data_IF_800588676800
#
_entry.id   IF_800588676800
#
_cell.length_a   1.000
_cell.length_b   1.000
_cell.length_c   1.000
_cell.angle_alpha   90.00
_cell.angle_beta   90.00
_cell.angle_gamma   90.00
#
_symmetry.space_group_name_H-M   'P 1'
#
loop_
_entity.id
_entity.type
_entity.pdbx_description
1 polymer ?
#
# COMPACT_ATOMS: atom_id res chain seq x y z
N UNK A 1 -33.14 1.38 -23.70
CA UNK A 1 -33.18 1.00 -22.38
C UNK A 1 -32.15 1.73 -21.35
N UNK A 2 -32.68 3.42 -21.23
CA UNK A 2 -31.53 3.91 -20.81
C UNK A 2 -31.14 3.79 -19.41
N UNK A 3 -29.81 3.11 -19.69
CA UNK A 3 -29.13 3.04 -18.46
C UNK A 3 -29.12 4.26 -18.00
N UNK A 4 -29.29 4.05 -16.60
CA UNK A 4 -29.26 5.45 -15.81
C UNK A 4 -27.51 5.46 -15.22
N UNK A 5 -26.56 6.17 -15.72
CA UNK A 5 -25.28 6.93 -15.45
C UNK A 5 -25.45 7.76 -14.29
N UNK A 6 -25.91 6.74 -13.14
CA UNK A 6 -25.31 7.37 -12.03
C UNK A 6 -23.94 7.92 -11.86
N UNK A 7 -23.70 9.09 -12.36
CA UNK A 7 -22.13 10.08 -12.18
C UNK A 7 -21.91 9.55 -10.72
N UNK A 8 -20.89 9.01 -10.36
CA UNK A 8 -20.24 9.01 -9.24
C UNK A 8 -19.92 10.27 -8.75
N UNK A 9 -20.58 10.03 -7.34
CA UNK A 9 -20.14 11.59 -7.00
C UNK A 9 -19.27 11.57 -5.56
N UNK A 10 -18.14 12.41 -5.81
CA UNK A 10 -17.08 12.37 -5.18
C UNK A 10 -17.29 12.37 -3.61
N UNK A 11 -17.12 11.77 -2.79
CA UNK A 11 -16.52 12.47 -1.62
C UNK A 11 -16.85 13.72 -1.10
N UNK A 12 -17.11 14.51 -0.14
CA UNK A 12 -16.76 15.78 0.29
C UNK A 12 -15.53 16.02 0.80
N UNK A 13 -14.60 14.78 0.79
CA UNK A 13 -13.48 15.04 1.25
C UNK A 13 -12.54 15.11 0.28
N UNK A 14 -13.04 14.81 -0.97
CA UNK A 14 -12.22 14.81 -2.34
C UNK A 14 -11.86 15.91 -2.82
N UNK A 15 -10.63 16.43 -3.46
CA UNK A 15 -10.62 17.30 -3.84
C UNK A 15 -9.53 16.66 -4.89
N UNK A 16 -10.50 17.30 -6.01
CA UNK A 16 -9.46 17.11 -7.73
C UNK A 16 -8.90 18.45 -8.41
N UNK A 17 -7.29 19.07 -7.94
CA UNK A 17 -6.84 19.82 -8.08
C UNK A 17 -6.70 20.53 -9.31
N UNK A 18 -7.24 21.22 -10.25
CA UNK A 18 -7.13 21.76 -11.18
C UNK A 18 -5.13 22.70 -11.51
N UNK A 19 -5.33 23.68 -10.44
CA UNK A 19 -4.29 24.46 -10.52
C UNK A 19 -3.58 25.01 -9.11
N UNK A 20 -1.97 24.98 -8.94
CA UNK A 20 -1.36 24.91 -8.19
C UNK A 20 -1.86 26.41 -6.94
N UNK A 21 -2.57 27.38 -7.10
CA UNK A 21 -3.34 28.21 -6.62
C UNK A 21 -4.74 27.56 -5.29
N UNK A 22 -5.42 26.46 -6.20
CA UNK A 22 -6.07 25.56 -5.48
C UNK A 22 -5.41 24.59 -3.90
N UNK A 23 -4.27 24.39 -4.14
CA UNK A 23 -3.62 23.41 -3.85
C UNK A 23 -3.48 23.92 -2.17
N UNK A 24 -3.65 23.26 -1.29
CA UNK A 24 -3.07 23.78 0.01
C UNK A 24 -1.34 23.36 0.69
N UNK A 25 -0.71 24.71 0.91
CA UNK A 25 0.63 24.36 0.72
C UNK A 25 1.30 23.98 0.84
N UNK A 26 0.89 22.53 1.98
CA UNK A 26 1.31 21.31 2.55
C UNK A 26 1.59 20.17 1.58
N UNK A 27 0.60 20.56 0.62
CA UNK A 27 0.40 19.34 -0.40
C UNK A 27 0.87 19.80 -1.56
N UNK A 28 1.37 21.13 -1.99
CA UNK A 28 1.49 21.29 -3.02
C UNK A 28 3.17 20.93 -4.13
N UNK A 29 4.49 20.44 -2.88
CA UNK A 29 5.09 19.44 -3.14
C UNK A 29 4.89 18.27 -4.14
N UNK A 30 3.63 17.40 -3.24
CA UNK A 30 2.94 16.48 -3.81
C UNK A 30 2.29 16.41 -5.39
N UNK A 31 1.67 16.94 -5.48
CA UNK A 31 0.96 18.03 -6.87
C UNK A 31 1.25 17.69 -7.82
N UNK A 32 2.81 18.81 -7.30
CA UNK A 32 3.97 19.51 -8.50
C UNK A 32 4.43 17.78 -9.20
N UNK A 33 4.48 16.47 -7.93
CA UNK A 33 4.65 15.28 -8.37
C UNK A 33 3.37 14.43 -9.02
N UNK A 34 1.99 14.77 -8.96
CA UNK A 34 1.07 14.19 -9.34
C UNK A 34 0.97 13.10 -10.03
N UNK A 35 1.71 13.27 -11.47
CA UNK A 35 1.73 12.51 -12.85
C UNK A 35 2.82 11.32 -12.28
N UNK A 36 3.65 11.05 -11.41
CA UNK A 36 4.54 10.40 -10.68
C UNK A 36 3.47 9.18 -9.70
N UNK A 37 2.81 10.23 -9.37
CA UNK A 37 2.14 9.45 -7.73
C UNK A 37 0.79 8.84 -8.63
N UNK A 38 -0.06 9.27 -9.91
CA UNK A 38 -0.66 8.60 -10.77
C UNK A 38 -0.39 9.51 -12.03
N UNK A 39 -0.14 8.01 -13.03
CA UNK A 39 0.25 8.63 -14.37
C UNK A 39 -1.11 9.15 -14.58
N UNK A 40 -2.49 8.72 -14.56
CA UNK A 40 -3.62 8.78 -15.00
C UNK A 40 -4.19 10.15 -14.11
N UNK A 41 -3.36 11.24 -13.38
CA UNK A 41 -4.39 11.89 -12.47
C UNK A 41 -5.21 12.47 -13.31
N UNK A 42 -5.32 13.18 -14.42
CA UNK A 42 -6.00 14.33 -15.38
C UNK A 42 -7.30 13.45 -15.57
N UNK A 43 -7.21 11.98 -15.71
CA UNK A 43 -8.11 11.27 -16.46
C UNK A 43 -9.48 11.29 -15.22
N UNK A 44 -9.36 11.82 -14.06
CA UNK A 44 -10.46 12.38 -12.67
C UNK A 44 -10.15 11.41 -11.60
N UNK A 45 -8.67 11.23 -11.37
CA UNK A 45 -8.02 10.84 -10.54
C UNK A 45 -8.78 10.93 -8.99
N UNK A 46 -9.35 10.58 -8.01
CA UNK A 46 -9.36 11.08 -6.62
C UNK A 46 -8.68 10.97 -5.69
N UNK A 47 -8.33 11.52 -4.92
CA UNK A 47 -7.71 12.28 -3.65
C UNK A 47 -8.38 12.81 -2.16
N UNK A 48 -8.37 12.01 -1.03
CA UNK A 48 -8.37 13.23 -0.31
C UNK A 48 -7.41 14.03 -0.11
N UNK A 49 -7.02 15.26 0.80
CA UNK A 49 -5.66 15.81 0.92
C UNK A 49 -4.83 15.06 2.08
N UNK A 50 -5.10 14.25 2.95
CA UNK A 50 -4.72 13.34 3.55
C UNK A 50 -3.78 11.98 2.90
N UNK A 51 -4.41 11.74 1.46
CA UNK A 51 -4.13 10.67 1.00
C UNK A 51 -2.77 10.91 0.20
N UNK A 52 -2.78 12.30 -0.02
CA UNK A 52 -1.51 12.72 -0.71
C UNK A 52 -0.01 12.50 0.00
N UNK A 53 0.06 12.63 1.34
CA UNK A 53 1.24 12.13 1.95
C UNK A 53 1.14 10.72 1.86
N UNK A 54 0.40 9.54 1.80
CA UNK A 54 0.68 8.67 2.37
C UNK A 54 0.77 7.56 0.60
N UNK A 55 -0.01 8.25 0.06
CA UNK A 55 0.02 7.77 -1.68
C UNK A 55 1.75 7.07 -2.10
N UNK A 56 1.65 5.70 -2.02
CA UNK A 56 2.87 5.31 -3.02
C UNK A 56 3.55 5.77 -4.65
N UNK A 57 4.32 6.68 -4.99
CA UNK A 57 4.26 6.72 -6.19
C UNK A 57 4.34 5.87 -7.39
N UNK A 58 3.66 5.83 -8.06
CA UNK A 58 3.34 4.66 -9.13
C UNK A 58 4.59 3.85 -9.66
N UNK A 59 5.69 4.41 -9.96
CA UNK A 59 7.14 3.75 -10.64
C UNK A 59 7.82 3.11 -8.90
N UNK A 60 6.82 3.29 -7.58
CA UNK A 60 7.71 2.66 -6.57
C UNK A 60 6.90 1.76 -6.48
N UNK A 61 5.16 1.61 -6.85
CA UNK A 61 4.57 0.67 -6.20
C UNK A 61 4.94 -0.70 -7.24
N UNK A 62 4.44 0.62 -8.56
CA UNK A 62 4.89 -1.01 -9.85
C UNK A 62 5.86 -2.02 -9.73
N UNK A 63 7.02 -1.17 -9.42
CA UNK A 63 8.15 -1.93 -8.59
C UNK A 63 8.16 -3.16 -7.84
N UNK A 64 7.60 -2.51 -6.66
CA UNK A 64 7.28 -3.36 -5.70
C UNK A 64 6.41 -4.43 -6.00
N UNK A 65 5.24 -4.19 -7.09
CA UNK A 65 4.14 -5.41 -7.61
C UNK A 65 5.02 -6.05 -8.37
N UNK A 66 6.06 -5.88 -8.93
CA UNK A 66 6.55 -6.26 -9.86
C UNK A 66 7.84 -7.81 -8.72
N UNK A 67 8.10 -7.21 -8.12
CA UNK A 67 8.94 -8.19 -7.26
C UNK A 67 8.38 -8.74 -6.23
N UNK A 68 6.82 -8.81 -5.89
CA UNK A 68 6.11 -9.54 -4.91
C UNK A 68 5.75 -10.73 -6.08
N UNK A 69 5.20 -9.94 -7.22
CA UNK A 69 4.39 -10.91 -8.59
C UNK A 69 5.99 -12.55 -8.74
N UNK A 70 7.13 -11.73 -8.82
CA UNK A 70 7.94 -12.56 -9.90
C UNK A 70 8.81 -13.46 -8.41
N UNK A 71 8.97 -12.72 -7.39
CA UNK A 71 9.18 -13.13 -5.78
C UNK A 71 8.67 -14.58 -5.25
N UNK A 72 7.14 -14.30 -5.16
CA UNK A 72 6.58 -15.19 -4.25
C UNK A 72 6.35 -16.61 -4.71
N UNK A 73 6.09 -17.32 -3.94
CA UNK A 73 5.76 -18.88 -4.37
C UNK A 73 4.79 -19.03 -5.17
N UNK A 74 4.63 -19.84 -6.35
CA UNK A 74 3.39 -19.84 -7.15
C UNK A 74 2.31 -20.72 -6.26
N UNK A 75 2.47 -21.43 -5.04
CA UNK A 75 1.31 -21.42 -4.13
C UNK A 75 0.37 -20.59 -3.50
N UNK A 76 1.24 -19.11 -3.38
CA UNK A 76 1.12 -18.06 -3.31
C UNK A 76 -0.21 -17.23 -4.52
N UNK A 77 -1.44 -17.44 -4.43
CA UNK A 77 -2.27 -16.89 -5.59
C UNK A 77 -3.19 -15.75 -5.20
N UNK A 78 -3.00 -15.80 -3.80
CA UNK A 78 -3.91 -13.56 -3.53
C UNK A 78 -2.50 -13.04 -3.02
N UNK A 79 -3.42 -11.84 -2.97
CA UNK A 79 -2.56 -10.71 -2.19
C UNK A 79 -3.38 -10.08 -1.73
N UNK A 80 -3.22 -9.67 -0.22
CA UNK A 80 -3.76 -8.75 0.87
C UNK A 80 -2.79 -7.42 0.97
N UNK A 81 -3.48 -6.42 0.52
CA UNK A 81 -3.26 -4.85 0.65
C UNK A 81 -3.70 -4.59 1.79
N UNK A 82 -3.52 -4.68 2.92
CA UNK A 82 -3.47 -4.51 4.46
C UNK A 82 -3.86 -3.17 4.78
N UNK A 83 -3.38 -2.23 3.84
CA UNK A 83 -3.79 -0.42 4.25
C UNK A 83 -3.46 0.01 2.90
N UNK A 84 -4.77 0.10 1.95
CA UNK A 84 -4.75 0.39 0.65
C UNK A 84 -4.60 1.86 0.23
N UNK A 85 -5.42 2.71 1.46
CA UNK A 85 -4.94 4.34 0.95
C UNK A 85 -5.79 4.43 -0.32
N UNK A 86 -5.73 5.79 -0.82
CA UNK A 86 -6.37 5.64 -2.15
C UNK A 86 -5.59 4.84 -3.57
N UNK A 87 -5.00 3.41 -3.23
CA UNK A 87 -5.58 2.57 -4.11
C UNK A 87 -3.83 2.39 -4.74
N UNK A 88 -3.03 3.15 -4.36
CA UNK A 88 -1.65 3.16 -5.56
C UNK A 88 -0.95 2.11 -5.74
N UNK A 89 -0.66 1.05 -4.28
CA UNK A 89 -0.16 -0.10 -4.37
C UNK A 89 -0.80 -0.80 -4.75
N UNK A 90 -2.02 -0.95 -4.43
CA UNK A 90 -3.45 -2.03 -4.83
C UNK A 90 -4.03 -2.26 -6.50
N UNK A 91 -3.79 -0.63 -6.87
CA UNK A 91 -3.91 -0.95 -8.37
C UNK A 91 -2.64 -1.63 -8.68
N UNK A 92 -1.40 -1.44 -8.55
CA UNK A 92 -0.26 -2.11 -8.95
C UNK A 92 -0.13 -3.38 -8.85
N UNK A 93 -0.55 -4.03 -7.47
CA UNK A 93 -1.07 -5.35 -7.36
C UNK A 93 -1.56 -6.08 -8.57
N UNK A 94 -2.90 -5.55 -8.62
CA UNK A 94 -4.14 -5.51 -9.79
C UNK A 94 -3.61 -5.79 -10.77
N UNK A 95 -2.89 -4.86 -11.12
CA UNK A 95 -2.09 -4.54 -12.66
C UNK A 95 -1.22 -6.20 -13.10
N UNK A 96 -0.32 -6.20 -12.26
CA UNK A 96 0.75 -7.07 -12.38
C UNK A 96 0.16 -8.80 -13.12
N UNK A 97 -1.27 -8.69 -12.64
CA UNK A 97 -1.87 -10.12 -13.59
C UNK A 97 -1.29 -11.42 -12.89
N UNK A 98 -0.31 -11.52 -11.67
CA UNK A 98 -0.20 -12.59 -10.94
C UNK A 98 -1.03 -13.22 -9.98
N UNK A 99 -2.17 -12.14 -9.61
CA UNK A 99 -3.09 -12.94 -8.19
C UNK A 99 -4.12 -13.25 -8.86
N UNK A 100 -5.01 -14.19 -8.35
CA UNK A 100 -6.31 -14.58 -8.76
C UNK A 100 -7.14 -12.94 -8.29
N UNK A 101 -7.03 -13.08 -7.35
CA UNK A 101 -7.64 -11.67 -6.51
C UNK A 101 -6.81 -10.95 -5.43
N UNK A 102 -7.30 -9.74 -5.88
CA UNK A 102 -6.27 -8.77 -4.75
C UNK A 102 -7.47 -8.19 -3.22
N UNK A 103 -7.15 -8.65 -2.54
CA UNK A 103 -8.43 -8.54 -1.34
C UNK A 103 -7.51 -6.47 -0.56
N UNK A 104 -8.37 -5.53 -0.63
CA UNK A 104 -7.85 -4.04 -0.46
C UNK A 104 -8.69 -3.96 1.36
N UNK A 105 -7.97 -3.23 1.57
CA UNK A 105 -8.74 -3.11 3.16
C UNK A 105 -7.63 -1.61 3.45
N UNK A 106 -9.02 -0.53 3.98
CA UNK A 106 -8.93 0.35 3.92
C UNK A 106 -10.22 1.30 5.47
N UNK A 107 -9.53 1.80 6.17
CA UNK A 107 -10.28 1.78 7.19
C UNK A 107 -11.62 3.23 7.11
N UNK A 108 -10.18 4.19 6.47
CA UNK A 108 -11.36 5.72 5.63
C UNK A 108 -12.08 5.30 5.19
N UNK A 109 -13.88 5.25 5.03
CA UNK A 109 -14.64 5.47 4.15
C UNK A 109 -14.37 6.33 2.69
N UNK A 110 -14.07 7.48 3.12
CA UNK A 110 -14.12 8.50 1.98
C UNK A 110 -12.77 8.18 1.18
N UNK A 111 -11.34 7.75 1.64
CA UNK A 111 -10.32 7.09 1.01
C UNK A 111 -10.36 6.23 -0.03
N UNK A 112 -11.51 5.03 0.83
CA UNK A 112 -11.63 3.40 0.22
C UNK A 112 -12.41 3.96 -0.73
N UNK A 113 -13.71 4.82 -1.20
CA UNK A 113 -14.20 5.26 -2.24
C UNK A 113 -13.02 5.85 -3.28
N UNK A 114 -12.02 7.14 -3.03
CA UNK A 114 -11.41 7.06 -3.86
C UNK A 114 -10.31 5.80 -4.27
N UNK A 115 -10.22 5.09 -3.31
CA UNK A 115 -9.11 3.51 -4.17
C UNK A 115 -9.81 3.13 -5.20
N UNK A 116 -11.37 2.69 -4.60
CA UNK A 116 -12.43 2.19 -6.08
C UNK A 116 -12.44 2.73 -7.05
N UNK A 117 -12.70 4.15 -7.22
CA UNK A 117 -12.67 5.11 -8.01
C UNK A 117 -11.31 5.24 -8.97
N UNK A 118 -10.02 5.01 -8.29
CA UNK A 118 -9.04 5.31 -9.04
C UNK A 118 -9.03 3.69 -9.40
N UNK A 119 -9.31 2.64 -9.08
CA UNK A 119 -9.32 1.25 -9.86
C UNK A 119 -10.20 0.91 -11.43
N UNK A 120 -10.74 1.76 -11.31
CA UNK A 120 -12.04 1.78 -12.22
C UNK A 120 -11.38 2.73 -12.90
N UNK A 121 -10.61 3.48 -13.31
CA UNK A 121 -9.98 4.91 -14.06
C UNK A 121 -8.76 4.20 -14.59
N UNK A 122 -8.14 3.01 -13.73
CA UNK A 122 -7.46 2.17 -14.32
C UNK A 122 -6.99 0.82 -14.63
N UNK A 123 -8.68 0.31 -15.01
CA UNK A 123 -9.48 -0.61 -15.63
C UNK A 123 -8.81 -2.07 -14.92
N UNK A 124 -9.05 -2.18 -13.35
CA UNK A 124 -8.77 -3.54 -12.32
C UNK A 124 -9.50 -3.91 -11.38
N UNK A 125 -10.36 -2.79 -11.29
CA UNK A 125 -11.79 -2.75 -10.23
C UNK A 125 -12.12 -4.62 -10.53
N UNK A 126 -12.42 -4.83 -11.35
CA UNK A 126 -12.58 -6.39 -11.01
C UNK A 126 -12.02 -7.27 -10.44
N UNK A 127 -10.57 -7.36 -10.24
CA UNK A 127 -9.44 -7.95 -10.19
C UNK A 127 -9.51 -7.77 -8.57
N UNK A 128 -10.35 -6.38 -8.11
CA UNK A 128 -10.04 -6.08 -6.46
C UNK A 128 -11.29 -6.81 -5.62
N UNK A 129 -11.25 -7.16 -4.45
CA UNK A 129 -12.43 -6.79 -3.45
C UNK A 129 -11.73 -5.96 -2.58
N UNK A 130 -12.99 -4.89 -2.30
CA UNK A 130 -12.68 -4.14 -1.08
C UNK A 130 -13.49 -4.52 0.63
N UNK A 131 -12.71 -3.93 1.11
CA UNK A 131 -13.25 -4.33 2.63
C UNK A 131 -12.97 -2.69 3.03
N UNK A 132 -14.37 -2.24 3.87
CA UNK A 132 -13.81 -1.30 4.82
C UNK A 132 -13.79 -1.55 6.56
N UNK A 133 -12.50 -1.08 6.97
CA UNK A 133 -12.34 -1.13 8.82
C UNK A 133 -11.22 -1.52 9.01
N UNK A 134 -11.14 -1.88 9.93
CA UNK A 134 -9.49 -2.26 10.84
C UNK A 134 -9.01 -3.37 10.00
N UNK A 135 -7.52 -3.22 9.42
CA UNK A 135 -7.04 -3.91 8.53
C UNK A 135 -6.51 -5.21 9.91
N UNK A 136 -6.00 -5.42 10.61
CA UNK A 136 -5.38 -6.36 11.56
C UNK A 136 -7.07 -7.59 12.61
N UNK A 137 -8.11 -6.47 12.68
CA UNK A 137 -9.51 -7.42 12.54
C UNK A 137 -10.06 -8.15 11.11
N UNK A 138 -9.92 -7.16 10.07
CA UNK A 138 -10.37 -8.08 8.83
C UNK A 138 -9.34 -8.92 8.62
N UNK A 139 -8.28 -9.04 8.76
CA UNK A 139 -7.30 -10.42 8.12
C UNK A 139 -7.53 -11.43 9.39
N UNK A 140 -7.62 -10.74 10.09
CA UNK A 140 -7.68 -12.64 11.56
C UNK A 140 -9.30 -13.28 11.29
N UNK A 141 -10.20 -12.02 10.71
CA UNK A 141 -11.96 -12.70 10.67
C UNK A 141 -12.12 -13.05 9.97
N UNK A 142 -12.50 -12.21 8.82
CA UNK A 142 -13.11 -11.95 7.39
C UNK A 142 -12.44 -12.86 6.41
N UNK A 143 -10.98 -12.54 6.24
CA UNK A 143 -10.01 -13.15 5.56
C UNK A 143 -9.21 -14.71 5.82
N UNK A 144 -9.40 -15.35 6.75
CA UNK A 144 -8.39 -16.16 7.72
C UNK A 144 -8.24 -17.19 7.19
N UNK A 145 -9.39 -17.74 6.53
CA UNK A 145 -8.88 -18.92 5.57
C UNK A 145 -8.02 -19.05 4.41
N UNK A 146 -7.73 -17.31 3.59
CA UNK A 146 -7.32 -17.61 2.32
C UNK A 146 -5.63 -17.11 2.90
N UNK A 147 -5.22 -16.97 3.70
CA UNK A 147 -4.24 -17.11 4.46
C UNK A 147 -3.28 -18.37 4.47
N UNK A 148 -3.13 -19.58 4.03
CA UNK A 148 -2.17 -20.47 3.55
C UNK A 148 -2.19 -20.39 1.97
N UNK A 149 -2.98 -19.31 0.80
CA UNK A 149 -2.64 -18.61 -0.13
C UNK A 149 -2.31 -17.58 -0.60
N UNK A 150 -1.94 -16.74 0.51
CA UNK A 150 -1.98 -15.19 0.50
C UNK A 150 -0.49 -14.71 0.75
N UNK A 151 0.18 -13.60 -0.11
CA UNK A 151 1.03 -13.09 0.29
C UNK A 151 0.01 -11.47 1.05
N UNK A 152 0.98 -11.27 1.73
CA UNK A 152 0.23 -10.02 2.86
C UNK A 152 1.36 -8.85 2.31
N UNK A 153 0.55 -7.52 2.01
CA UNK A 153 1.74 -6.17 2.01
C UNK A 153 1.01 -5.41 2.60
N UNK A 154 1.59 -4.96 3.64
CA UNK A 154 1.51 -3.90 4.49
C UNK A 154 2.06 -2.49 4.51
N UNK A 155 1.62 -1.15 4.01
CA UNK A 155 2.11 -0.01 4.02
C UNK A 155 1.09 0.55 4.87
N UNK A 156 1.55 0.46 6.37
CA UNK A 156 0.68 1.15 7.75
C UNK A 156 0.68 2.60 8.02
N UNK A 157 0.17 3.47 8.39
CA UNK A 157 0.60 4.75 8.50
C UNK A 157 1.87 5.11 9.64
N UNK A 158 2.62 5.76 9.14
CA UNK A 158 3.99 6.40 10.06
C UNK A 158 4.08 6.65 11.15
N UNK A 159 3.12 7.49 11.63
CA UNK A 159 2.91 8.15 13.23
C UNK A 159 2.82 9.85 12.67
N UNK A 160 2.86 10.36 11.29
CA UNK A 160 2.61 11.88 11.09
C UNK A 160 4.56 11.90 10.25
N UNK A 161 4.10 13.09 9.82
CA UNK A 161 5.54 13.83 9.15
C UNK A 161 7.24 13.81 10.31
N UNK A 162 7.01 13.35 11.39
CA UNK A 162 7.65 13.80 12.71
C UNK A 162 8.78 12.46 11.90
N UNK A 163 8.16 11.27 11.45
CA UNK A 163 9.02 10.04 10.82
C UNK A 163 10.58 11.03 10.22
N UNK A 164 10.72 12.05 9.51
CA UNK A 164 11.32 12.40 8.61
C UNK A 164 12.88 12.79 9.19
N UNK A 165 12.70 13.12 10.06
CA UNK A 165 13.73 13.99 11.02
C UNK A 165 14.80 12.54 11.52
N UNK A 166 13.84 11.01 11.68
CA UNK A 166 14.99 10.49 12.34
C UNK A 166 16.21 9.75 11.46
N UNK A 167 17.41 10.08 12.01
CA UNK A 167 18.21 9.29 11.57
C UNK A 167 18.46 8.05 11.54
N UNK A 168 17.28 7.03 12.45
CA UNK A 168 17.08 5.70 12.65
C UNK A 168 15.40 6.18 13.16
N UNK A 169 14.86 5.54 12.34
CA UNK A 169 13.54 5.05 12.82
C UNK A 169 13.43 4.03 13.67
N UNK A 170 12.68 4.51 14.54
CA UNK A 170 12.14 3.70 15.60
C UNK A 170 11.14 2.81 15.77
N UNK A 171 11.03 1.40 14.96
CA UNK A 171 10.13 0.83 14.59
C UNK A 171 9.06 0.12 16.30
N UNK A 172 9.52 0.06 17.25
CA UNK A 172 8.84 -0.01 18.31
C UNK A 172 8.15 1.48 18.88
N UNK A 173 8.19 2.23 18.09
CA UNK A 173 7.23 3.68 18.70
C UNK A 173 6.17 3.65 17.58
N UNK A 174 6.45 3.08 16.78
CA UNK A 174 5.47 3.61 15.42
C UNK A 174 4.03 3.54 15.75
N UNK A 175 2.97 4.27 15.28
CA UNK A 175 1.76 4.70 15.35
C UNK A 175 0.91 4.61 13.77
N UNK A 176 -0.04 4.46 14.10
CA UNK A 176 -0.44 3.61 15.31
C UNK A 176 -0.81 1.83 15.76
N UNK A 177 0.57 1.65 15.08
CA UNK A 177 0.55 0.28 15.40
C UNK A 177 2.47 -0.15 15.35
N UNK A 178 2.83 -0.67 16.69
CA UNK A 178 4.14 -0.84 16.52
C UNK A 178 4.50 -2.32 15.66
N UNK A 179 5.48 -1.93 15.44
CA UNK A 179 6.18 -3.10 14.12
C UNK A 179 5.57 -4.70 15.00
N UNK A 180 5.92 -4.80 16.20
CA UNK A 180 5.95 -5.96 16.85
C UNK A 180 4.41 -6.18 17.01
N UNK A 181 3.27 -5.20 17.00
CA UNK A 181 1.74 -5.21 16.44
C UNK A 181 1.50 -5.71 15.44
N UNK A 182 2.02 -5.13 14.22
CA UNK A 182 1.55 -5.44 12.86
C UNK A 182 2.36 -7.14 12.69
N UNK A 183 3.47 -7.16 12.81
CA UNK A 183 4.31 -8.20 12.62
C UNK A 183 3.53 -9.79 13.24
N UNK A 184 2.90 -9.79 14.45
CA UNK A 184 2.45 -10.63 14.77
C UNK A 184 1.36 -11.07 14.57
N UNK A 185 0.38 -9.74 14.78
CA UNK A 185 -1.03 -10.16 13.99
C UNK A 185 -1.23 -10.94 12.59
N UNK A 186 -0.59 -10.20 11.68
CA UNK A 186 -0.58 -10.66 10.19
C UNK A 186 0.68 -12.36 10.53
N UNK A 187 1.56 -12.90 11.28
CA UNK A 187 1.97 -13.89 11.22
C UNK A 187 1.13 -14.79 11.62
N UNK A 188 -0.03 -14.46 12.21
CA UNK A 188 -1.02 -15.32 12.46
C UNK A 188 -1.83 -15.55 10.87
N UNK A 189 -1.76 -15.01 10.26
CA UNK A 189 -2.81 -15.31 9.00
C UNK A 189 -1.54 -16.02 7.55
N UNK A 190 -0.67 -14.86 7.92
CA UNK A 190 0.72 -15.80 6.30
C UNK A 190 1.80 -15.82 6.94
N UNK A 191 2.86 -16.66 6.31
CA UNK A 191 4.55 -16.47 6.64
C UNK A 191 4.60 -15.15 5.25
N UNK A 192 4.36 -15.27 4.43
CA UNK A 192 4.27 -14.41 3.47
C UNK A 192 4.41 -12.89 3.93
N UNK A 193 4.94 -11.83 4.50
CA UNK A 193 4.66 -10.50 4.70
C UNK A 193 5.73 -9.84 3.88
N UNK A 194 5.09 -8.77 3.60
CA UNK A 194 5.84 -7.64 2.93
C UNK A 194 5.43 -5.79 3.38
N UNK A 195 6.33 -5.61 4.29
CA UNK A 195 6.38 -4.64 4.95
C UNK A 195 6.81 -3.36 4.19
N UNK A 196 6.24 -2.64 3.82
CA UNK A 196 6.21 -0.62 3.28
C UNK A 196 6.67 0.24 4.49
N UNK A 197 7.84 0.54 4.80
CA UNK A 197 7.62 0.95 6.10
C UNK A 197 8.94 2.40 5.42
N UNK A 198 9.48 3.47 6.67
CA UNK A 198 10.02 4.52 6.24
C UNK A 198 11.89 4.51 5.78
N UNK A 199 12.07 4.86 5.03
CA UNK A 199 14.00 4.48 4.64
C UNK A 199 14.34 4.79 5.93
N UNK A 200 13.94 5.48 6.67
CA UNK A 200 15.24 5.17 7.94
C UNK A 200 15.26 3.96 8.90
N UNK A 201 14.31 2.92 8.78
CA UNK A 201 13.82 2.25 9.76
C UNK A 201 14.90 1.31 10.08
N UNK A 202 15.23 0.98 11.37
CA UNK A 202 15.93 0.11 12.06
C UNK A 202 16.23 -0.90 12.04
N UNK A 203 17.03 -1.80 10.55
CA UNK A 203 17.15 -2.73 10.66
C UNK A 203 17.35 -4.07 11.23
N UNK A 204 18.06 -3.71 12.65
CA UNK A 204 17.72 -4.13 13.66
C UNK A 204 16.69 -4.43 13.69
N UNK A 205 15.70 -3.87 13.99
CA UNK A 205 14.58 -4.11 14.51
C UNK A 205 13.40 -5.17 13.61
N UNK A 206 13.62 -5.32 12.34
CA UNK A 206 13.24 -6.06 11.65
C UNK A 206 13.90 -7.21 11.33
N UNK A 207 14.97 -7.42 11.52
CA UNK A 207 15.80 -8.38 11.25
C UNK A 207 15.54 -9.47 12.99
N UNK A 208 15.05 -8.50 13.93
CA UNK A 208 14.82 -9.25 14.78
C UNK A 208 13.53 -10.48 15.03
N UNK A 209 12.43 -10.37 13.76
CA UNK A 209 11.67 -10.65 13.68
C UNK A 209 11.83 -12.49 12.40
N UNK A 210 12.77 -11.95 11.79
CA UNK A 210 12.74 -13.31 10.92
C UNK A 210 13.36 -14.13 11.90
N UNK A 211 12.65 -15.72 11.64
CA UNK A 211 12.31 -17.05 12.56
C UNK A 211 13.55 -17.96 11.84
N UNK A 212 14.42 -18.65 12.98
CA UNK A 212 14.55 -20.00 12.57
C UNK A 212 15.88 -19.59 11.41
N UNK A 213 16.63 -19.25 11.55
CA UNK A 213 17.87 -19.02 10.70
C UNK A 213 17.45 -18.96 9.17
N UNK A 214 16.28 -18.37 8.97
CA UNK A 214 16.20 -17.62 7.90
C UNK A 214 16.48 -16.76 7.56
N UNK A 215 16.41 -16.35 5.84
CA UNK A 215 16.98 -14.69 5.63
C UNK A 215 15.50 -13.81 5.20
N UNK A 216 15.84 -12.63 5.51
CA UNK A 216 14.68 -12.02 4.93
C UNK A 216 15.32 -10.36 4.63
N UNK A 217 14.73 -10.13 2.79
CA UNK A 217 15.47 -9.06 2.02
C UNK A 217 15.08 -7.79 3.06
N UNK A 218 15.85 -6.70 2.76
CA UNK A 218 15.26 -5.87 2.94
C UNK A 218 15.77 -5.48 1.70
N UNK A 219 15.23 -3.99 0.61
CA UNK A 219 15.29 -3.50 -0.59
C UNK A 219 14.74 -1.92 -0.30
N UNK A 220 15.51 -1.03 -0.77
CA UNK A 220 15.14 0.64 -0.49
C UNK A 220 14.47 0.65 -2.01
N UNK A 221 13.50 1.31 -2.10
CA UNK A 221 12.92 1.71 -3.51
C UNK A 221 13.41 3.15 -3.67
N UNK A 222 14.13 3.69 -4.72
CA UNK A 222 14.31 4.70 -4.92
C UNK A 222 13.33 5.47 -6.16
N UNK A 223 13.59 6.90 -6.23
CA UNK A 223 13.07 7.36 -7.07
C UNK A 223 13.53 8.77 -7.29
N UNK A 224 14.66 9.22 -8.47
CA UNK A 224 15.13 10.57 -8.89
C UNK A 224 16.22 10.25 -7.69
N UNK A 225 17.28 8.93 -7.60
CA UNK A 225 18.66 9.31 -6.69
C UNK A 225 18.33 9.30 -5.46
N UNK A 226 16.94 9.16 -4.84
CA UNK A 226 16.59 9.51 -3.12
C UNK A 226 16.03 8.30 -3.21
N UNK A 227 16.16 7.52 -1.72
CA UNK A 227 15.31 6.19 -1.38
C UNK A 227 14.40 7.11 -0.63
N UNK A 228 12.89 6.79 -0.87
CA UNK A 228 11.41 7.05 -0.60
C UNK A 228 10.83 5.99 0.54
N UNK A 229 11.34 4.80 0.54
CA UNK A 229 10.91 3.92 1.31
C UNK A 229 11.82 2.70 1.49
N UNK A 230 11.99 1.81 2.33
CA UNK A 230 12.44 0.52 2.41
C UNK A 230 11.30 -0.43 2.40
N UNK A 231 11.15 -1.75 1.61
CA UNK A 231 10.20 -2.87 2.17
C UNK A 231 11.52 -3.79 3.00
N UNK A 232 10.33 -4.54 3.80
CA UNK A 232 11.37 -5.96 3.74
C UNK A 232 10.49 -7.58 3.71
N UNK A 233 11.09 -8.12 3.07
CA UNK A 233 9.90 -9.55 2.92
C UNK A 233 10.35 -10.71 3.15
N UNK A 234 9.33 -11.44 4.27
CA UNK A 234 9.43 -12.03 5.27
C UNK A 234 9.08 -13.08 4.86
N UNK A 235 8.98 -14.79 4.83
CA UNK A 235 8.45 -16.02 4.48
C UNK A 235 9.47 -16.55 3.07
N UNK A 236 10.69 -15.88 2.43
CA UNK A 236 11.39 -16.58 1.76
C UNK A 236 11.16 -16.36 0.18
N UNK A 237 11.07 -14.82 0.07
CA UNK A 237 10.84 -14.43 -1.16
C UNK A 237 12.06 -14.79 -1.98
N UNK A 238 11.63 -15.71 -3.38
CA UNK A 238 13.24 -15.32 -4.08
C UNK A 238 13.43 -14.26 -5.16
N UNK A 239 13.68 -13.34 -4.21
CA UNK A 239 14.03 -11.69 -5.49
C UNK A 239 15.30 -11.31 -6.18
N UNK A 240 16.43 -12.26 -6.01
CA UNK A 240 17.62 -12.74 -6.64
C UNK A 240 17.35 -14.18 -7.71
N UNK A 241 16.64 -14.35 -8.90
CA UNK A 241 17.02 -15.47 -9.21
C UNK A 241 17.24 -15.21 -10.84
#
# INVERSE_FOLDING_TARGET
MSGDHITEEAPPEVHHYNDIGEVPWDIQNYWAQRYKIFSKYDEGVWLTDDAWFGVTPEPVANKIAEHIASAAPASRMILVDAFAGAGGNTIAFARSGRWKRVYAIEKNPAVLQCAKHNAKIYGVEDKITWFEGDSLQIVNSQLKELGPYSVLFASPPWGGPGYRSDKVFNLRTMEPYSLATLYNEYALFTDHIVLYLPRTSDVKQLAKLVKGGEKATVMHYCMEGASKALCIYYGGFNLFQ
#
